data_IF_912051592700
#
_entry.id   IF_912051592700
#
_cell.length_a   1.000
_cell.length_b   1.000
_cell.length_c   1.000
_cell.angle_alpha   90.00
_cell.angle_beta   90.00
_cell.angle_gamma   90.00
#
_symmetry.space_group_name_H-M   'P 1'
#
loop_
_entity.id
_entity.type
_entity.pdbx_description
1 polymer ?
#
# COMPACT_ATOMS: atom_id res chain seq x y z
N UNK A 1 -10.05 -4.61 16.95
CA UNK A 1 -8.76 -5.47 17.00
C UNK A 1 -7.96 -5.02 15.51
N UNK A 2 -6.75 -4.61 16.55
CA UNK A 2 -5.77 -3.75 15.24
C UNK A 2 -5.22 -4.93 14.27
N UNK A 3 -5.28 -5.09 13.55
CA UNK A 3 -5.23 -5.41 12.20
C UNK A 3 -3.89 -5.06 11.71
N UNK A 4 -2.52 -5.84 11.68
CA UNK A 4 -1.09 -5.34 11.05
C UNK A 4 -0.86 -5.47 9.74
N UNK A 5 -0.56 -5.05 8.66
CA UNK A 5 -0.18 -5.34 6.97
C UNK A 5 0.89 -5.20 6.64
N UNK A 6 1.63 -5.85 6.23
CA UNK A 6 3.13 -5.62 5.83
C UNK A 6 3.03 -5.28 4.48
N UNK A 7 3.62 -4.13 3.90
CA UNK A 7 4.12 -2.96 3.09
C UNK A 7 5.31 -3.94 2.92
N UNK A 8 5.59 -4.33 1.54
CA UNK A 8 6.61 -4.07 0.96
C UNK A 8 7.12 -2.86 -0.05
N UNK A 9 8.43 -2.53 0.11
CA UNK A 9 8.84 -1.16 -0.16
C UNK A 9 10.13 -1.39 -1.26
N UNK A 10 10.10 -1.06 -2.01
CA UNK A 10 11.17 -1.14 -3.26
C UNK A 10 11.81 0.46 -4.13
N UNK A 11 12.40 0.85 -3.76
CA UNK A 11 12.96 1.77 -4.74
C UNK A 11 13.39 1.16 -6.45
N UNK A 12 12.82 1.68 -6.98
CA UNK A 12 13.85 2.19 -8.64
C UNK A 12 13.79 2.64 -9.41
N UNK A 13 14.83 3.42 -9.74
CA UNK A 13 15.28 4.48 -10.37
C UNK A 13 14.93 5.35 -9.24
N UNK A 14 13.84 6.40 -10.15
CA UNK A 14 13.24 7.60 -9.40
C UNK A 14 12.11 7.61 -8.59
N UNK A 15 11.47 5.96 -8.68
CA UNK A 15 9.88 5.71 -7.99
C UNK A 15 10.31 4.98 -7.03
N UNK A 16 9.27 4.79 -6.12
CA UNK A 16 8.90 4.17 -5.17
C UNK A 16 7.58 3.39 -5.41
N UNK A 17 7.83 2.23 -4.91
CA UNK A 17 6.63 0.79 -5.38
C UNK A 17 6.91 0.35 -4.48
N UNK A 18 5.70 -0.04 -4.18
CA UNK A 18 5.35 -0.73 -2.89
C UNK A 18 3.39 -1.36 -3.17
N UNK A 19 3.51 -2.48 -2.42
CA UNK A 19 2.28 -3.60 -2.40
C UNK A 19 2.42 -4.50 -0.83
N UNK A 20 1.08 -4.31 -0.54
CA UNK A 20 0.63 -5.19 0.56
C UNK A 20 0.53 -6.32 0.38
N UNK A 21 0.90 -7.11 1.51
CA UNK A 21 1.57 -8.63 0.88
C UNK A 21 0.42 -9.93 0.79
N UNK A 22 -0.70 -9.48 2.23
CA UNK A 22 -1.57 -10.06 2.76
C UNK A 22 -3.18 -9.43 1.40
N UNK A 23 -2.64 -8.51 0.73
CA UNK A 23 -3.90 -8.07 -0.37
C UNK A 23 -3.60 -7.94 -1.52
N UNK A 24 -3.79 -8.56 -2.16
CA UNK A 24 -3.26 -8.75 -3.61
C UNK A 24 -4.19 -7.78 -4.23
N UNK A 25 -3.72 -6.39 -5.20
CA UNK A 25 -3.78 -5.92 -5.99
C UNK A 25 -3.92 -4.10 -5.16
N UNK A 26 -3.47 -4.45 -3.72
CA UNK A 26 -3.17 -2.75 -2.85
C UNK A 26 -1.47 -2.83 -3.57
N UNK A 27 -1.65 -2.04 -4.36
CA UNK A 27 -0.21 -1.32 -4.47
C UNK A 27 0.01 0.11 -5.20
N UNK A 28 0.87 0.60 -5.14
CA UNK A 28 1.08 2.04 -5.09
C UNK A 28 2.42 2.21 -5.96
N UNK A 29 2.97 3.21 -6.51
CA UNK A 29 4.12 4.04 -6.73
C UNK A 29 4.14 5.46 -6.58
N UNK A 30 4.82 6.21 -6.30
CA UNK A 30 5.22 7.54 -5.70
C UNK A 30 6.67 7.73 -6.02
N UNK A 31 6.78 9.41 -5.91
CA UNK A 31 7.88 10.07 -5.97
C UNK A 31 9.21 9.99 -4.68
N UNK A 32 8.25 9.76 -3.39
CA UNK A 32 8.81 9.85 -2.30
C UNK A 32 8.57 8.31 -1.75
N UNK A 33 9.17 8.25 -0.84
CA UNK A 33 8.81 6.77 0.06
C UNK A 33 7.70 7.23 1.01
N UNK A 34 7.38 8.25 1.50
CA UNK A 34 6.41 8.90 2.50
C UNK A 34 5.19 8.67 1.81
N UNK A 35 5.29 9.86 0.73
CA UNK A 35 4.24 9.37 -0.45
C UNK A 35 3.96 7.83 -0.49
N UNK A 36 4.13 7.02 -0.86
CA UNK A 36 4.14 5.81 -1.48
C UNK A 36 3.60 4.81 0.14
N UNK A 37 4.42 5.56 1.38
CA UNK A 37 3.26 4.46 2.82
C UNK A 37 1.68 5.20 3.14
N UNK A 38 1.34 6.50 2.77
CA UNK A 38 0.25 7.12 2.62
C UNK A 38 -0.53 6.79 1.52
N UNK A 39 -0.36 6.99 0.53
CA UNK A 39 -1.38 6.45 -0.64
C UNK A 39 -1.35 4.48 -0.56
N UNK A 40 -0.41 4.39 0.08
CA UNK A 40 -0.53 2.13 0.60
C UNK A 40 -1.65 2.39 1.88
N UNK A 41 -1.74 3.11 2.10
CA UNK A 41 -2.67 3.62 3.57
C UNK A 41 -4.16 3.96 3.48
N UNK A 42 -3.99 4.29 2.35
CA UNK A 42 -5.41 4.95 1.80
C UNK A 42 -6.19 4.29 0.73
N UNK A 43 -5.37 3.34 -0.13
CA UNK A 43 -5.66 2.31 -1.22
C UNK A 43 -5.91 0.79 -0.33
N UNK A 44 -5.20 0.84 0.92
CA UNK A 44 -5.38 -0.10 1.95
C UNK A 44 -6.98 -0.28 2.52
N UNK A 45 -7.41 0.79 2.97
CA UNK A 45 -8.57 1.07 3.73
C UNK A 45 -10.18 0.96 2.85
N UNK A 46 -9.73 1.53 1.21
CA UNK A 46 -10.55 1.51 0.42
C UNK A 46 -10.59 -0.11 0.29
N UNK A 47 -9.46 -0.66 -0.18
CA UNK A 47 -9.75 -2.25 -0.48
C UNK A 47 -10.30 -3.11 0.94
N UNK A 48 -10.22 -2.99 2.01
CA UNK A 48 -11.02 -3.56 2.93
C UNK A 48 -12.73 -3.37 3.37
N UNK A 49 -12.54 -1.91 2.97
CA UNK A 49 -13.76 -1.55 2.62
C UNK A 49 -14.68 -1.90 1.70
N UNK A 50 -13.90 -2.07 0.49
CA UNK A 50 -14.74 -3.08 -0.36
C UNK A 50 -15.32 -4.74 -0.42
N UNK A 51 -14.53 -5.07 0.29
CA UNK A 51 -14.39 -6.27 0.98
C UNK A 51 -15.48 -6.93 2.11
N UNK A 52 -16.11 -5.55 2.97
CA UNK A 52 -16.85 -5.88 4.24
C UNK A 52 -18.44 -5.63 3.71
N UNK A 53 -18.63 -5.77 2.21
CA UNK A 53 -19.81 -5.78 1.75
C UNK A 53 -20.50 -6.80 1.33
#
# INVERSE_FOLDING_TARGET
MQQNYTAVIKQDAAWWIGWIEEIPGVNCQERSREALIDTLGVTLREALELSAG
#
